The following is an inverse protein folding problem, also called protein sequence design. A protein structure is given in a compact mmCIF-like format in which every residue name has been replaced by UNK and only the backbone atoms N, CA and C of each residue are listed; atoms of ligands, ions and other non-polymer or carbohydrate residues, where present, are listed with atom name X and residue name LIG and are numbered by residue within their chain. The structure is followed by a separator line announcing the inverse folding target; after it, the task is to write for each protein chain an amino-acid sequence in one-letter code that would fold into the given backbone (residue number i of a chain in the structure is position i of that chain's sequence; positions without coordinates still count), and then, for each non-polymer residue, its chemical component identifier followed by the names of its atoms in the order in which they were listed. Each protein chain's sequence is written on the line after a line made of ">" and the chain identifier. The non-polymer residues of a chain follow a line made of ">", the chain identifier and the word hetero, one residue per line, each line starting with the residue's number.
data_IF_184692957062
#
_entry.id   IF_184692957062
#
_cell.length_a   1.000
_cell.length_b   1.000
_cell.length_c   1.000
_cell.angle_alpha   90.00
_cell.angle_beta   90.00
_cell.angle_gamma   90.00
#
_symmetry.space_group_name_H-M   'P 1'
#
loop_
_entity.id
_entity.type
_entity.pdbx_description
1 polymer ?
#
# COMPACT_ATOMS: atom_id res chain seq x y z
N UNK A 1 7.60 20.58 9.02
CA UNK A 1 8.90 20.79 7.83
C UNK A 1 7.97 19.46 7.14
N UNK A 2 7.92 19.60 6.19
CA UNK A 2 7.29 18.91 4.78
C UNK A 2 8.71 18.36 4.28
N UNK A 3 9.11 16.93 4.59
CA UNK A 3 10.28 16.66 3.84
C UNK A 3 10.07 16.74 1.88
N UNK A 4 10.25 17.65 1.29
CA UNK A 4 10.12 17.65 0.12
C UNK A 4 10.93 16.95 -0.48
N UNK A 5 11.04 15.96 -0.86
CA UNK A 5 11.76 14.36 -1.14
C UNK A 5 11.44 14.15 -3.40
N UNK A 6 12.18 14.27 -4.11
CA UNK A 6 12.48 14.40 -4.85
C UNK A 6 11.76 12.66 -5.49
N UNK A 7 10.94 12.08 -6.32
CA UNK A 7 10.96 10.89 -6.77
C UNK A 7 11.12 11.14 -8.40
N UNK A 8 11.91 10.70 -9.20
CA UNK A 8 12.18 10.76 -10.41
C UNK A 8 11.01 9.59 -10.42
N UNK A 9 10.13 9.43 -11.70
CA UNK A 9 9.26 8.68 -12.21
C UNK A 9 9.27 8.76 -13.84
N UNK A 10 9.33 7.72 -14.82
CA UNK A 10 8.58 7.51 -16.06
C UNK A 10 7.75 8.03 -16.69
N UNK A 11 7.92 9.07 -17.46
CA UNK A 11 6.07 9.54 -18.14
C UNK A 11 5.42 9.45 -18.04
N UNK A 12 4.91 7.89 -18.91
CA UNK A 12 3.93 7.17 -18.16
C UNK A 12 3.38 6.88 -16.76
N UNK A 13 4.65 6.45 -16.02
CA UNK A 13 3.97 6.84 -14.81
C UNK A 13 3.49 7.62 -13.98
N UNK A 14 3.81 9.09 -14.84
CA UNK A 14 3.66 10.04 -13.95
C UNK A 14 1.87 10.60 -14.69
N UNK A 15 2.08 9.92 -16.00
CA UNK A 15 0.47 10.37 -16.63
C UNK A 15 -0.35 9.61 -15.71
N UNK A 16 -0.17 8.44 -15.39
CA UNK A 16 -0.96 7.49 -14.77
C UNK A 16 -1.32 7.99 -13.22
N UNK A 17 0.04 8.34 -12.40
CA UNK A 17 -0.28 8.58 -11.12
C UNK A 17 -1.24 10.20 -11.35
N UNK A 18 -1.34 11.21 -12.72
CA UNK A 18 -2.02 12.32 -12.47
C UNK A 18 -3.41 11.80 -12.79
N UNK A 19 -3.58 10.95 -13.21
CA UNK A 19 -5.01 10.39 -13.40
C UNK A 19 -5.79 9.68 -12.57
N UNK A 20 -5.31 9.24 -11.57
CA UNK A 20 -5.68 8.85 -10.32
C UNK A 20 -5.90 9.24 -9.36
N UNK A 21 -5.54 10.60 -9.28
CA UNK A 21 -5.06 11.99 -8.53
C UNK A 21 -6.63 12.73 -8.24
N UNK A 22 -7.33 12.70 -7.27
CA UNK A 22 -8.82 13.14 -6.73
C UNK A 22 -8.27 14.72 -7.34
N UNK A 23 -9.77 15.59 -7.37
CA UNK A 23 -9.53 17.15 -7.36
C UNK A 23 -9.26 17.42 -5.93
N UNK A 24 -8.04 18.40 -5.57
CA UNK A 24 -8.01 18.98 -4.22
C UNK A 24 -6.51 17.87 -3.49
N UNK A 25 -6.83 17.16 -4.12
CA UNK A 25 -5.82 15.74 -3.52
C UNK A 25 -4.02 16.38 -4.02
N UNK A 26 -2.82 15.83 -3.36
CA UNK A 26 -1.40 16.09 -3.32
C UNK A 26 -1.01 14.61 -3.95
N UNK A 27 0.04 14.78 -4.44
CA UNK A 27 0.73 13.37 -4.94
C UNK A 27 1.12 12.40 -3.87
N UNK A 28 1.82 12.84 -2.61
CA UNK A 28 1.72 12.57 -1.35
C UNK A 28 0.63 11.87 -0.57
N UNK A 29 -0.92 12.76 -1.33
CA UNK A 29 -1.74 11.93 -0.16
C UNK A 29 -2.00 10.92 -0.91
N UNK A 30 -1.77 10.85 -2.49
CA UNK A 30 -2.63 9.38 -3.36
C UNK A 30 -1.48 8.55 -3.03
N UNK A 31 0.16 9.09 -2.75
CA UNK A 31 1.17 7.78 -2.77
C UNK A 31 0.81 7.20 -1.59
N UNK A 32 0.43 7.72 -0.37
CA UNK A 32 -0.01 7.71 1.35
C UNK A 32 -1.07 6.17 1.11
N UNK A 33 -2.06 7.25 -0.03
CA UNK A 33 -3.05 5.95 0.49
C UNK A 33 -2.75 4.34 -0.29
N UNK A 34 -2.63 4.68 -1.39
CA UNK A 34 -1.13 3.32 -2.16
C UNK A 34 -0.81 2.63 -1.23
N UNK A 35 -0.14 3.22 -0.50
CA UNK A 35 1.50 2.12 0.34
C UNK A 35 0.63 1.48 1.56
N UNK A 36 -0.47 2.35 1.66
CA UNK A 36 -1.20 1.59 3.03
C UNK A 36 -2.27 0.46 2.38
N UNK A 37 -2.74 0.93 1.05
CA UNK A 37 -3.17 -0.60 0.20
C UNK A 37 -2.59 -1.71 0.09
N UNK A 38 -1.28 -1.25 -0.45
CA UNK A 38 -0.27 -2.22 -0.42
C UNK A 38 0.08 -3.30 1.02
N UNK A 39 -0.09 -2.26 1.59
CA UNK A 39 0.71 -2.71 3.51
C UNK A 39 -0.32 -3.65 3.59
N UNK A 40 -1.66 -3.41 3.89
CA UNK A 40 -3.01 -4.32 3.85
C UNK A 40 -3.05 -5.31 2.67
N UNK A 41 -2.32 -5.31 1.51
CA UNK A 41 -2.72 -6.64 0.70
C UNK A 41 -2.08 -7.44 1.33
N UNK A 42 -0.51 -7.46 1.30
CA UNK A 42 0.81 -8.28 1.65
C UNK A 42 0.69 -8.71 3.19
N UNK A 43 -0.18 -7.81 4.26
CA UNK A 43 -0.46 -8.46 5.48
C UNK A 43 -1.80 -9.70 5.67
N UNK A 44 -2.56 -9.45 4.34
CA UNK A 44 -3.57 -10.60 4.08
C UNK A 44 -2.91 -11.72 3.57
N UNK A 45 -2.13 -11.85 2.52
CA UNK A 45 -1.29 -12.89 1.81
C UNK A 45 -0.58 -13.71 2.80
N UNK A 46 -0.16 -12.30 3.84
CA UNK A 46 0.91 -13.69 4.56
C UNK A 46 -0.49 -14.42 5.66
N UNK A 47 -1.45 -13.60 6.18
CA UNK A 47 -1.59 -14.09 7.23
C UNK A 47 -2.72 -15.50 6.86
N UNK A 48 -3.02 -15.49 5.34
CA UNK A 48 -2.84 -16.88 4.75
C UNK A 48 -2.30 -17.66 4.80
N UNK A 49 -1.06 -17.59 4.22
CA UNK A 49 -0.03 -18.59 4.32
C UNK A 49 0.29 -19.07 5.48
N UNK A 50 0.27 -18.14 6.95
CA UNK A 50 0.16 -18.81 8.34
C UNK A 50 -0.84 -19.43 8.58
N UNK A 51 -2.12 -18.94 7.93
CA UNK A 51 -3.52 -20.20 8.17
C UNK A 51 -2.80 -21.46 7.19
N UNK A 52 -2.41 -21.45 6.83
CA UNK A 52 -2.36 -22.66 5.58
C UNK A 52 -1.22 -23.65 5.89
N UNK A 53 -0.02 -23.21 6.18
CA UNK A 53 1.19 -23.83 6.82
C UNK A 53 1.43 -24.05 8.54
N UNK A 54 0.23 -23.43 8.87
CA UNK A 54 0.59 -23.53 10.46
C UNK A 54 0.20 -24.21 11.37
N UNK A 55 1.03 -24.82 12.53
CA UNK A 55 0.43 -25.75 12.98
C UNK A 55 -0.27 -25.45 13.83
N UNK A 56 -1.35 -25.42 14.42
CA UNK A 56 -2.32 -24.78 15.08
C UNK A 56 -2.45 -25.77 16.29
N UNK A 57 -2.39 -25.01 17.62
CA UNK A 57 -3.13 -25.67 18.73
C UNK A 57 -4.29 -25.68 19.35
N UNK A 58 -5.46 -26.20 19.76
CA UNK A 58 -6.76 -25.92 20.17
C UNK A 58 -6.44 -24.98 21.89
N UNK A 59 -7.52 -24.01 22.00
CA UNK A 59 -7.19 -22.79 23.06
C UNK A 59 -8.19 -23.81 23.63
N UNK A 60 -8.04 -24.22 24.60
CA UNK A 60 -8.37 -24.59 26.20
C UNK A 60 -9.45 -23.39 26.47
N UNK A 61 -10.77 -23.99 27.15
CA UNK A 61 -11.87 -23.49 27.23
C UNK A 61 -11.68 -22.47 28.46
#
# INVERSE_FOLDING_TARGET
>A
MIATKRLAVTEPVWAELSDLKRPGETFSQLLAEMIEREKKARLVVHLKSIADEGDFVELPP
#
